data_IF_544188558225
#
_entry.id   IF_544188558225
#
_cell.length_a   1.000
_cell.length_b   1.000
_cell.length_c   1.000
_cell.angle_alpha   90.00
_cell.angle_beta   90.00
_cell.angle_gamma   90.00
#
_symmetry.space_group_name_H-M   'P 1'
#
loop_
_entity.id
_entity.type
_entity.pdbx_description
1 polymer ?
#
# COMPACT_ATOMS: atom_id res chain seq x y z
N UNK A 1 -15.90 -103.13 -17.50
CA UNK A 1 -16.15 -101.85 -17.57
C UNK A 1 -16.70 -101.39 -16.47
N UNK A 2 -15.70 -100.44 -16.21
CA UNK A 2 -15.92 -99.36 -15.01
C UNK A 2 -15.13 -98.05 -15.65
N UNK A 3 -15.98 -96.77 -15.88
CA UNK A 3 -15.16 -95.48 -16.15
C UNK A 3 -15.41 -95.03 -14.66
N UNK A 4 -13.99 -94.55 -14.23
CA UNK A 4 -13.56 -93.93 -13.22
C UNK A 4 -13.37 -92.27 -13.97
N UNK A 5 -14.81 -91.69 -13.52
CA UNK A 5 -14.34 -90.12 -13.68
C UNK A 5 -13.49 -89.12 -12.62
N UNK A 6 -12.72 -88.25 -13.46
CA UNK A 6 -11.63 -87.89 -12.54
C UNK A 6 -12.53 -86.48 -12.57
N UNK A 7 -12.60 -85.73 -11.33
CA UNK A 7 -12.53 -84.94 -11.27
C UNK A 7 -11.74 -83.43 -11.05
N UNK A 8 -11.41 -82.93 -12.34
CA UNK A 8 -10.00 -82.07 -11.67
C UNK A 8 -10.64 -80.34 -10.99
N UNK A 9 -10.34 -80.11 -9.70
CA UNK A 9 -10.89 -79.25 -8.99
C UNK A 9 -9.80 -77.73 -9.08
N UNK A 10 -10.25 -77.08 -9.70
CA UNK A 10 -9.51 -75.47 -10.15
C UNK A 10 -9.49 -74.51 -8.99
N UNK A 11 -8.30 -74.96 -7.91
CA UNK A 11 -8.76 -73.54 -6.87
C UNK A 11 -8.00 -72.51 -7.51
N UNK A 12 -9.04 -71.69 -7.82
CA UNK A 12 -8.73 -69.90 -8.32
C UNK A 12 -8.15 -69.39 -6.77
N UNK A 13 -6.77 -68.97 -6.89
CA UNK A 13 -6.06 -68.05 -5.77
C UNK A 13 -6.28 -67.10 -6.35
N UNK A 14 -7.61 -65.88 -5.42
CA UNK A 14 -7.81 -64.76 -5.72
C UNK A 14 -6.69 -63.89 -4.87
N UNK A 15 -5.68 -63.51 -5.69
CA UNK A 15 -4.80 -62.68 -5.12
C UNK A 15 -5.27 -61.19 -5.07
N UNK A 16 -4.81 -60.57 -3.90
CA UNK A 16 -5.40 -59.11 -3.03
C UNK A 16 -4.98 -58.10 -3.75
N UNK A 17 -5.09 -57.10 -4.53
CA UNK A 17 -4.88 -56.21 -5.35
C UNK A 17 -4.38 -55.43 -4.56
N UNK A 18 -3.38 -55.27 -3.77
CA UNK A 18 -2.88 -53.88 -2.73
C UNK A 18 -2.82 -52.79 -3.38
N UNK A 19 -3.91 -52.18 -3.18
CA UNK A 19 -3.88 -50.61 -3.68
C UNK A 19 -2.58 -49.90 -3.22
N UNK A 20 -1.54 -49.61 -3.45
CA UNK A 20 -0.87 -48.54 -3.31
C UNK A 20 -0.97 -47.67 -2.95
N UNK A 21 -1.36 -46.74 -1.69
CA UNK A 21 -1.63 -45.23 -2.18
C UNK A 21 -0.56 -44.12 -3.01
N UNK A 22 -1.26 -43.84 -4.09
CA UNK A 22 -0.85 -43.16 -4.72
C UNK A 22 -0.52 -41.50 -4.12
N UNK A 23 1.18 -41.48 -3.42
CA UNK A 23 0.92 -40.16 -2.96
C UNK A 23 0.90 -39.31 -3.88
N UNK A 24 0.13 -38.70 -4.07
CA UNK A 24 0.32 -37.39 -4.95
C UNK A 24 1.57 -36.38 -4.67
N UNK A 25 2.52 -36.07 -5.70
CA UNK A 25 3.55 -35.32 -5.21
C UNK A 25 2.72 -33.80 -5.14
N UNK A 26 3.25 -33.58 -4.37
CA UNK A 26 3.31 -31.72 -3.63
C UNK A 26 3.34 -30.98 -5.00
N UNK A 27 2.16 -29.98 -4.96
CA UNK A 27 2.12 -29.52 -6.73
C UNK A 27 3.84 -28.04 -6.40
N UNK A 28 4.33 -28.25 -7.88
CA UNK A 28 5.65 -27.71 -7.99
C UNK A 28 5.71 -26.46 -8.07
N UNK A 29 6.05 -25.43 -6.70
CA UNK A 29 5.81 -23.88 -6.86
C UNK A 29 6.56 -23.43 -8.16
N UNK A 30 5.90 -22.65 -8.43
CA UNK A 30 5.83 -21.76 -9.84
C UNK A 30 6.16 -20.29 -9.78
N UNK A 31 7.32 -19.64 -9.53
CA UNK A 31 7.40 -18.21 -8.83
C UNK A 31 7.32 -17.36 -9.57
N UNK A 32 6.67 -16.00 -9.53
CA UNK A 32 6.72 -15.35 -9.78
C UNK A 32 7.03 -14.01 -8.82
N UNK A 33 8.07 -12.87 -9.56
CA UNK A 33 8.54 -11.85 -8.54
C UNK A 33 7.82 -10.90 -9.09
N UNK A 34 7.54 -9.66 -8.03
CA UNK A 34 6.95 -8.33 -8.12
C UNK A 34 7.55 -7.38 -7.23
N UNK A 35 8.48 -6.38 -7.98
CA UNK A 35 8.56 -5.25 -7.10
C UNK A 35 7.46 -4.07 -7.01
N UNK A 36 6.96 -4.09 -5.94
CA UNK A 36 5.89 -3.26 -6.01
C UNK A 36 6.47 -1.86 -5.65
N UNK A 37 6.99 -1.53 -5.25
CA UNK A 37 7.90 0.02 -5.22
C UNK A 37 8.49 0.20 -6.61
N UNK A 38 8.76 -0.40 -7.49
CA UNK A 38 9.14 0.12 -8.55
C UNK A 38 7.84 0.38 -9.62
N UNK A 39 6.60 -0.33 -9.18
CA UNK A 39 5.33 -0.38 -9.67
C UNK A 39 4.71 1.55 -9.55
N UNK A 40 5.08 1.59 -7.71
CA UNK A 40 4.46 3.02 -7.33
C UNK A 40 5.84 4.05 -8.08
N UNK A 41 7.16 3.85 -8.62
CA UNK A 41 8.07 4.38 -8.67
C UNK A 41 7.95 4.84 -9.96
N UNK A 42 7.54 4.04 -11.00
CA UNK A 42 7.80 3.93 -12.70
C UNK A 42 6.50 3.61 -13.59
N UNK A 43 4.93 3.37 -12.89
CA UNK A 43 3.69 3.67 -13.27
C UNK A 43 3.59 4.90 -13.05
N UNK A 44 2.80 5.47 -14.28
CA UNK A 44 2.16 6.76 -14.48
C UNK A 44 1.43 7.11 -13.48
N UNK A 45 0.33 6.69 -13.16
CA UNK A 45 -0.52 6.32 -11.72
C UNK A 45 0.95 6.76 -10.89
N UNK A 46 1.63 6.16 -10.01
CA UNK A 46 2.56 6.44 -9.88
C UNK A 46 3.20 7.47 -9.17
N UNK A 47 3.80 7.69 -10.34
CA UNK A 47 4.28 9.21 -11.26
C UNK A 47 3.19 10.20 -10.62
N UNK A 48 2.12 10.62 -11.29
CA UNK A 48 0.95 10.97 -11.07
C UNK A 48 0.60 11.67 -9.56
N UNK A 49 0.43 10.35 -8.75
CA UNK A 49 0.44 10.18 -7.30
C UNK A 49 1.61 11.34 -6.96
N UNK A 50 2.96 10.76 -6.78
CA UNK A 50 3.77 11.90 -6.66
C UNK A 50 4.04 13.34 -6.64
N UNK A 51 3.62 13.59 -7.89
CA UNK A 51 3.53 14.78 -8.81
C UNK A 51 2.87 15.59 -7.71
N UNK A 52 1.83 15.56 -7.46
CA UNK A 52 0.53 15.89 -7.12
C UNK A 52 0.82 16.04 -5.32
N UNK A 53 1.32 14.20 -4.87
CA UNK A 53 1.88 14.99 -3.34
C UNK A 53 2.80 15.35 -3.01
N UNK A 54 3.55 16.00 -3.99
CA UNK A 54 5.12 16.93 -3.85
C UNK A 54 4.46 18.09 -3.64
N UNK A 55 2.95 18.83 -5.12
CA UNK A 55 2.75 20.22 -5.11
C UNK A 55 1.89 20.26 -3.85
N UNK A 56 1.17 19.17 -3.13
CA UNK A 56 0.32 19.91 -1.91
C UNK A 56 1.11 19.28 -0.61
N UNK A 57 2.38 19.40 -0.54
CA UNK A 57 3.03 19.54 0.19
C UNK A 57 4.56 20.78 0.39
N UNK A 58 4.09 21.44 -1.06
CA UNK A 58 4.75 22.13 -1.08
C UNK A 58 3.34 23.37 -0.93
N UNK A 59 2.25 23.51 -0.97
CA UNK A 59 1.28 24.26 -0.78
C UNK A 59 1.84 24.48 0.75
N UNK A 60 1.27 23.69 1.44
CA UNK A 60 1.30 23.21 3.07
C UNK A 60 2.24 23.99 3.68
N UNK A 61 3.29 23.75 3.25
CA UNK A 61 4.95 24.68 3.96
C UNK A 61 4.73 25.66 3.12
N UNK A 62 4.08 26.47 2.09
CA UNK A 62 4.04 28.07 1.98
C UNK A 62 2.96 28.39 2.77
N UNK A 63 1.64 27.86 2.97
CA UNK A 63 0.68 28.06 3.81
C UNK A 63 1.50 28.35 5.14
N UNK A 64 2.00 27.48 5.84
CA UNK A 64 2.25 27.24 7.16
C UNK A 64 3.69 28.29 7.48
N UNK A 65 4.22 28.60 6.58
CA UNK A 65 5.63 29.07 6.02
C UNK A 65 5.10 30.85 6.72
N UNK A 66 4.09 31.57 5.76
CA UNK A 66 3.23 32.25 5.86
C UNK A 66 2.77 32.77 6.94
N UNK A 67 2.04 31.83 7.43
CA UNK A 67 0.79 32.08 8.54
C UNK A 67 2.42 32.17 9.97
N UNK A 68 3.42 31.54 9.82
CA UNK A 68 4.41 31.45 10.68
C UNK A 68 5.04 32.78 11.06
N UNK A 69 5.33 33.26 9.60
CA UNK A 69 5.76 34.64 9.73
C UNK A 69 4.72 36.25 9.81
N UNK A 70 3.71 35.65 9.81
CA UNK A 70 2.72 36.81 10.22
C UNK A 70 2.64 36.95 12.14
N UNK A 71 2.46 35.29 12.21
CA UNK A 71 2.77 35.43 13.82
C UNK A 71 3.73 35.84 14.91
N UNK A 72 5.19 35.27 13.83
CA UNK A 72 6.46 36.38 14.34
C UNK A 72 6.12 37.76 14.58
N UNK A 73 5.75 38.22 13.26
CA UNK A 73 5.84 39.72 13.09
C UNK A 73 4.41 40.42 14.25
N UNK A 74 3.48 39.59 14.28
CA UNK A 74 2.74 39.83 15.60
C UNK A 74 3.25 39.74 16.80
N UNK A 75 3.83 38.43 17.09
CA UNK A 75 4.68 38.24 18.36
C UNK A 75 5.57 39.90 18.75
N UNK A 76 6.42 40.10 17.59
CA UNK A 76 7.71 41.42 17.23
C UNK A 76 6.37 42.86 17.67
N UNK A 77 5.35 43.21 17.17
CA UNK A 77 4.48 44.42 17.55
C UNK A 77 3.80 44.20 19.09
N UNK A 78 3.10 42.87 19.87
CA UNK A 78 2.84 42.43 21.15
C UNK A 78 4.02 43.07 22.13
N UNK A 79 5.24 42.33 21.90
CA UNK A 79 6.37 42.76 22.74
C UNK A 79 6.47 44.17 22.92
N UNK A 80 6.54 45.36 22.01
CA UNK A 80 6.65 46.31 21.72
C UNK A 80 5.76 47.28 22.87
N UNK A 81 4.73 46.63 22.31
CA UNK A 81 3.26 47.20 22.90
C UNK A 81 3.00 46.93 24.60
N UNK A 82 3.37 45.91 24.21
CA UNK A 82 2.71 45.33 26.36
C UNK A 82 2.93 45.49 27.69
N UNK A 83 4.16 47.09 27.43
CA UNK A 83 4.90 47.65 28.47
C UNK A 83 3.75 48.94 28.85
N UNK A 84 2.94 49.22 27.38
CA UNK A 84 2.43 50.60 27.46
C UNK A 84 0.62 50.62 27.42
N UNK A 85 0.23 49.03 27.56
CA UNK A 85 -1.18 48.55 27.69
C UNK A 85 -1.29 48.56 29.31
N UNK A 86 -2.96 48.43 29.19
CA UNK A 86 -3.51 48.33 30.21
C UNK A 86 -3.36 46.76 30.80
N UNK A 87 -3.53 46.39 31.98
CA UNK A 87 -3.49 45.12 32.10
C UNK A 87 -4.19 44.02 31.99
N UNK A 88 -5.90 44.26 32.07
CA UNK A 88 -6.66 43.62 31.19
C UNK A 88 -6.19 43.41 29.73
N UNK A 89 -5.77 44.39 28.76
CA UNK A 89 -5.58 44.30 27.67
C UNK A 89 -4.47 43.90 27.55
N UNK A 90 -3.00 43.63 27.94
CA UNK A 90 -2.51 42.84 28.02
C UNK A 90 -2.61 41.49 27.84
N UNK A 91 -3.80 40.96 29.30
CA UNK A 91 -3.76 39.66 29.69
C UNK A 91 -3.96 39.56 28.18
N UNK A 92 -5.40 39.62 27.38
CA UNK A 92 -6.75 39.30 26.44
C UNK A 92 -5.60 39.17 25.03
N UNK A 93 -4.90 39.87 25.15
CA UNK A 93 -3.28 40.13 23.52
C UNK A 93 -2.65 38.81 23.88
N UNK A 94 -2.36 38.44 25.23
CA UNK A 94 -0.83 37.43 25.46
C UNK A 94 -2.01 36.42 24.92
N UNK A 95 -3.22 35.99 25.90
CA UNK A 95 -3.74 34.67 25.53
C UNK A 95 -4.25 34.65 24.23
N UNK A 96 -4.85 35.88 23.51
CA UNK A 96 -4.53 35.29 21.92
C UNK A 96 -3.64 35.22 20.93
N UNK A 97 -2.48 35.69 21.44
CA UNK A 97 -1.32 35.26 20.54
C UNK A 97 -1.09 34.16 21.00
N UNK A 98 -1.13 33.44 21.77
CA UNK A 98 -0.56 32.08 22.31
C UNK A 98 -1.87 30.95 21.82
N UNK A 99 -3.00 31.28 21.63
CA UNK A 99 -3.98 30.85 21.16
C UNK A 99 -4.12 30.25 19.26
N UNK A 100 -3.73 31.42 18.73
CA UNK A 100 -2.93 31.74 17.52
C UNK A 100 -1.60 30.63 17.16
N UNK A 101 -0.91 30.83 17.96
CA UNK A 101 0.30 30.15 18.38
C UNK A 101 -0.22 28.21 18.20
N UNK A 102 -1.06 27.95 19.24
CA UNK A 102 -1.44 26.42 19.06
C UNK A 102 -2.20 26.28 17.62
N UNK A 103 -2.88 26.93 17.07
CA UNK A 103 -4.03 26.93 15.99
C UNK A 103 -3.01 26.86 14.90
N UNK A 104 -1.70 27.35 15.01
CA UNK A 104 -1.09 27.41 13.84
C UNK A 104 -0.13 26.07 13.98
N UNK A 105 0.52 25.58 15.06
CA UNK A 105 0.76 24.18 15.37
C UNK A 105 -0.18 22.88 14.91
N UNK A 106 -1.37 22.88 15.18
CA UNK A 106 -2.40 22.11 15.19
C UNK A 106 -2.81 22.57 13.89
N UNK A 107 -2.71 23.16 13.50
CA UNK A 107 -3.10 23.19 11.53
C UNK A 107 -1.45 22.14 10.78
N UNK A 108 -0.58 22.66 11.35
CA UNK A 108 0.57 21.85 10.64
C UNK A 108 0.39 20.02 11.26
N UNK A 109 -0.05 20.14 12.29
CA UNK A 109 -0.55 18.38 12.30
C UNK A 109 -1.24 18.01 11.34
N UNK A 110 -2.80 18.79 11.42
CA UNK A 110 -3.66 18.75 10.56
C UNK A 110 -3.57 18.06 9.21
N UNK A 111 -2.37 19.03 8.55
CA UNK A 111 -1.92 19.35 7.61
C UNK A 111 -0.75 17.87 7.40
N UNK A 112 -0.13 17.69 7.45
CA UNK A 112 1.04 15.87 7.47
C UNK A 112 -0.12 15.12 7.96
N UNK A 113 -1.41 15.06 8.85
CA UNK A 113 -1.76 13.98 8.55
C UNK A 113 -2.87 13.26 7.06
N UNK A 114 -3.32 14.62 7.10
CA UNK A 114 -3.89 15.07 5.08
C UNK A 114 -3.20 14.19 4.43
N UNK A 115 -2.09 14.68 4.43
CA UNK A 115 -1.02 14.28 3.27
C UNK A 115 -1.12 12.51 3.38
N UNK A 116 -0.90 12.31 4.49
CA UNK A 116 -0.40 10.57 4.82
C UNK A 116 -2.10 10.17 4.43
N UNK A 117 -3.17 9.96 5.13
CA UNK A 117 -4.45 9.79 4.61
C UNK A 117 -4.55 9.79 3.24
N UNK A 118 -4.18 10.61 2.70
CA UNK A 118 -4.51 11.09 1.31
C UNK A 118 -3.90 9.65 0.65
N UNK A 119 -1.61 10.37 0.54
CA UNK A 119 -1.14 8.95 0.29
C UNK A 119 -1.55 7.51 0.32
N UNK A 120 -1.93 6.95 1.43
CA UNK A 120 -2.58 5.94 2.14
C UNK A 120 -3.88 5.63 1.02
N UNK A 121 -4.93 6.41 0.88
CA UNK A 121 -5.88 6.11 -0.32
C UNK A 121 -5.87 5.99 -1.47
N UNK A 122 -4.43 6.97 -2.25
CA UNK A 122 -4.20 6.84 -3.67
C UNK A 122 -3.41 5.60 -3.65
N UNK A 123 -2.49 5.26 -3.05
CA UNK A 123 -1.86 4.06 -3.15
C UNK A 123 -3.26 2.71 -2.65
N UNK A 124 -3.79 2.64 -2.16
CA UNK A 124 -5.44 1.87 -2.17
C UNK A 124 -5.54 1.65 -3.13
N UNK A 125 -6.14 2.47 -3.91
CA UNK A 125 -6.63 2.60 -4.86
C UNK A 125 -5.74 1.99 -6.18
N UNK A 126 -4.46 2.07 -6.43
CA UNK A 126 -3.44 1.86 -7.17
C UNK A 126 -3.02 0.30 -7.40
N UNK A 127 -3.07 -0.47 -5.65
CA UNK A 127 -3.65 -1.36 -5.40
C UNK A 127 -4.33 -1.93 -5.98
N UNK A 128 -5.63 -1.81 -5.84
CA UNK A 128 -6.68 -2.29 -6.06
C UNK A 128 -6.97 -2.60 -7.63
N UNK A 129 -6.62 -1.56 -8.19
CA UNK A 129 -6.61 -2.08 -9.71
C UNK A 129 -5.26 -2.90 -10.38
N UNK A 130 -4.08 -3.12 -9.11
CA UNK A 130 -2.92 -3.99 -9.76
C UNK A 130 -3.39 -5.20 -8.75
N UNK A 131 -4.23 -5.71 -8.38
CA UNK A 131 -4.37 -6.71 -7.59
C UNK A 131 -4.96 -8.13 -8.93
N UNK A 132 -6.19 -7.33 -9.97
CA UNK A 132 -6.81 -8.06 -10.97
C UNK A 132 -5.27 -8.56 -12.07
N UNK A 133 -4.98 -7.48 -12.71
CA UNK A 133 -3.67 -7.52 -13.52
C UNK A 133 -2.51 -8.90 -12.75
N UNK A 134 -2.30 -8.38 -11.98
CA UNK A 134 -1.44 -9.91 -11.00
C UNK A 134 -2.23 -10.95 -11.42
N UNK A 135 -3.49 -11.37 -10.77
CA UNK A 135 -4.04 -12.57 -11.08
C UNK A 135 -3.77 -13.49 -12.29
N UNK A 136 -4.23 -12.63 -13.58
CA UNK A 136 -4.14 -12.44 -14.84
C UNK A 136 -2.44 -12.95 -15.23
N UNK A 137 -1.42 -12.13 -14.50
CA UNK A 137 -0.20 -12.15 -14.70
C UNK A 137 0.06 -13.54 -14.32
N UNK A 138 -0.18 -13.99 -13.33
CA UNK A 138 0.33 -15.48 -12.60
C UNK A 138 -0.39 -16.28 -13.10
N UNK A 139 -1.47 -16.19 -14.05
CA UNK A 139 -2.20 -17.36 -14.83
C UNK A 139 -1.64 -17.92 -16.29
N UNK A 140 -1.43 -16.40 -16.96
CA UNK A 140 -0.29 -16.24 -17.91
C UNK A 140 0.67 -16.77 -17.77
N UNK A 141 1.76 -16.90 -16.70
CA UNK A 141 3.18 -17.66 -16.81
C UNK A 141 2.84 -18.66 -15.76
N UNK A 142 1.42 -19.28 -15.81
CA UNK A 142 1.28 -20.60 -15.47
C UNK A 142 1.63 -20.72 -13.86
N UNK A 143 2.22 -19.40 -12.96
CA UNK A 143 2.53 -19.78 -11.60
C UNK A 143 1.35 -20.21 -10.95
N UNK A 144 2.17 -19.98 -9.26
CA UNK A 144 0.76 -20.67 -8.26
C UNK A 144 1.45 -19.59 -6.94
N UNK A 145 2.81 -18.71 -7.08
CA UNK A 145 2.86 -18.14 -6.01
C UNK A 145 3.66 -16.89 -6.54
N UNK A 146 3.42 -15.32 -5.90
CA UNK A 146 3.45 -14.20 -6.14
C UNK A 146 4.49 -13.58 -4.96
N UNK A 147 6.10 -13.23 -5.04
CA UNK A 147 6.90 -13.22 -4.13
C UNK A 147 7.31 -11.73 -4.29
N UNK A 148 7.02 -10.77 -3.43
CA UNK A 148 7.61 -9.29 -3.69
C UNK A 148 9.02 -9.40 -3.62
N UNK A 149 9.93 -8.54 -4.61
CA UNK A 149 11.55 -8.55 -4.64
C UNK A 149 12.03 -8.05 -3.65
N UNK A 150 11.87 -7.46 -2.71
CA UNK A 150 12.01 -7.27 -1.24
C UNK A 150 12.61 -8.47 -0.41
N UNK A 151 11.57 -9.82 -0.68
CA UNK A 151 11.86 -10.71 -0.13
C UNK A 151 12.65 -11.60 -0.72
N UNK A 152 13.04 -11.57 -1.89
CA UNK A 152 14.09 -12.15 -2.29
C UNK A 152 15.51 -11.84 -2.78
N UNK A 153 16.23 -12.84 -1.77
CA UNK A 153 17.94 -12.56 -1.16
C UNK A 153 18.75 -12.61 -2.78
N UNK A 154 17.85 -13.65 -3.49
CA UNK A 154 19.00 -13.71 -5.18
C UNK A 154 17.96 -14.37 -6.29
N UNK A 155 18.31 -14.38 -7.45
CA UNK A 155 17.33 -14.40 -8.56
C UNK A 155 18.19 -14.58 -9.61
N UNK A 156 18.77 -15.69 -10.43
CA UNK A 156 19.79 -15.84 -11.62
C UNK A 156 19.09 -15.41 -13.06
N UNK A 157 17.61 -15.24 -12.69
CA UNK A 157 17.05 -15.20 -14.17
C UNK A 157 15.79 -13.97 -13.96
N UNK A 158 15.71 -13.28 -14.65
CA UNK A 158 14.77 -12.41 -14.79
C UNK A 158 13.11 -12.51 -15.38
N UNK A 159 13.40 -13.39 -16.14
CA UNK A 159 12.07 -14.16 -16.37
C UNK A 159 11.04 -14.89 -16.03
N UNK A 160 11.05 -14.44 -14.30
CA UNK A 160 10.22 -14.42 -13.11
C UNK A 160 9.95 -13.01 -12.65
N UNK A 161 10.58 -12.16 -13.00
CA UNK A 161 10.08 -10.63 -12.70
C UNK A 161 8.95 -10.52 -13.57
N UNK A 162 7.67 -10.12 -13.29
CA UNK A 162 6.75 -9.67 -13.92
C UNK A 162 6.34 -8.10 -13.65
N UNK A 163 6.79 -7.38 -13.03
CA UNK A 163 7.01 -6.49 -12.52
C UNK A 163 6.61 -4.82 -13.59
N UNK A 164 7.65 -5.51 -14.97
CA UNK A 164 7.41 -4.68 -16.27
C UNK A 164 6.48 -4.77 -16.95
N UNK A 165 5.54 -6.39 -17.11
CA UNK A 165 4.02 -6.63 -17.74
C UNK A 165 2.88 -5.88 -16.40
N UNK A 166 3.51 -5.93 -15.29
CA UNK A 166 2.36 -5.20 -14.37
C UNK A 166 2.32 -3.61 -14.73
N UNK A 167 3.57 -3.31 -14.88
CA UNK A 167 3.46 -1.33 -15.00
C UNK A 167 2.65 -1.41 -16.20
N UNK A 168 3.27 -1.69 -17.37
CA UNK A 168 2.48 -1.35 -18.87
C UNK A 168 1.07 -1.92 -18.72
N UNK A 169 0.34 -3.09 -17.64
CA UNK A 169 -1.55 -2.81 -17.85
C UNK A 169 -1.66 -2.22 -17.01
N UNK A 170 -1.19 -2.06 -15.43
CA UNK A 170 -1.70 -0.85 -15.09
C UNK A 170 -1.59 0.59 -15.42
N UNK A 171 -0.36 1.20 -16.64
CA UNK A 171 -0.46 2.14 -17.41
C UNK A 171 -1.87 2.13 -18.24
N UNK A 172 -2.05 1.29 -18.75
CA UNK A 172 -3.22 1.06 -19.80
C UNK A 172 -4.92 1.33 -19.00
N UNK A 173 -4.54 0.69 -17.51
CA UNK A 173 -6.31 0.32 -16.95
C UNK A 173 -6.36 1.81 -15.70
N UNK A 174 -4.98 2.56 -15.68
CA UNK A 174 -4.85 3.37 -14.72
C UNK A 174 -4.02 4.08 -14.67
N UNK A 175 -4.27 5.63 -15.75
CA UNK A 175 -3.39 6.42 -16.09
C UNK A 175 -2.98 7.57 -15.26
N UNK A 176 -3.93 7.66 -14.71
CA UNK A 176 -3.84 8.97 -13.65
C UNK A 176 -4.57 8.51 -12.83
N UNK A 177 -4.58 9.14 -11.53
CA UNK A 177 -5.44 9.44 -10.15
C UNK A 177 -5.19 10.50 -9.28
N UNK A 178 -6.68 11.02 -9.05
CA UNK A 178 -6.91 12.29 -8.44
C UNK A 178 -6.59 11.95 -6.84
N UNK A 179 -6.03 12.60 -6.53
CA UNK A 179 -5.58 12.41 -4.70
C UNK A 179 -6.61 13.17 -4.03
N UNK A 180 -7.30 12.96 -3.39
CA UNK A 180 -8.14 13.43 -2.76
C UNK A 180 -7.47 13.91 -1.41
N UNK A 181 -7.15 14.86 -0.72
CA UNK A 181 -6.63 15.90 1.02
C UNK A 181 -7.80 16.20 1.41
N UNK A 182 -9.24 15.77 1.05
CA UNK A 182 -10.39 16.22 2.19
C UNK A 182 -10.81 14.83 2.68
N UNK A 183 -10.52 13.87 2.30
CA UNK A 183 -10.48 12.27 2.22
C UNK A 183 -10.87 12.42 4.53
N UNK A 184 -11.86 12.17 5.17
CA UNK A 184 -11.81 11.55 6.49
C UNK A 184 -10.89 10.82 7.22
N UNK A 185 -9.76 11.87 8.04
CA UNK A 185 -9.22 11.61 8.95
C UNK A 185 -9.57 10.44 9.62
N UNK A 186 -8.94 8.94 9.66
CA UNK A 186 -9.67 8.00 10.32
C UNK A 186 -9.89 8.37 11.64
N UNK A 187 -10.85 8.34 12.80
CA UNK A 187 -10.62 8.51 14.32
C UNK A 187 -9.75 7.45 14.67
N UNK A 188 -9.01 8.58 15.57
CA UNK A 188 -7.73 7.65 16.28
C UNK A 188 -8.45 6.07 16.90
N UNK A 189 -8.13 5.01 17.38
CA UNK A 189 -8.48 4.38 17.99
C UNK A 189 -8.69 4.61 19.27
N UNK A 190 -10.30 4.68 19.94
CA UNK A 190 -9.96 5.09 21.48
C UNK A 190 -9.24 3.98 22.24
N UNK A 191 -8.15 4.43 22.96
CA UNK A 191 -7.57 3.84 23.85
C UNK A 191 -8.50 3.16 24.59
#
# INVERSE_FOLDING_TARGET
>A
MKKTLLMLALAGTVFPIMATPVLADPPQAKIVVIDRAAIMQFSKVGQDIAKQMQTYANQAKNDLSSQGKALQAEGRNLQQQVAILAPDVKQKRLDAFRAKEEALQGAAQRKDEQLKVAFGQARAAMEQQLGPILQQLVKERGANLVLDKQAVVFANNSAFDITGDAINRLNQKLPSYKVNLNAPVPAAPKK
#
